data_IF_002024488234
#
_entry.id   IF_002024488234
#
_cell.length_a   1.000
_cell.length_b   1.000
_cell.length_c   1.000
_cell.angle_alpha   90.00
_cell.angle_beta   90.00
_cell.angle_gamma   90.00
#
_symmetry.space_group_name_H-M   'P 1'
#
loop_
_entity.id
_entity.type
_entity.pdbx_description
1 polymer ?
#
# COMPACT_ATOMS: atom_id res chain seq x y z
N UNK A 1 -11.64 6.66 16.72
CA UNK A 1 -10.38 7.72 15.72
C UNK A 1 -9.72 7.50 17.12
N UNK A 2 -9.40 6.73 17.36
CA UNK A 2 -8.21 6.63 18.69
C UNK A 2 -7.06 5.80 18.46
N UNK A 3 -6.89 4.98 17.42
CA UNK A 3 -5.70 4.40 17.36
C UNK A 3 -4.14 4.41 16.33
N UNK A 4 -3.45 5.06 17.10
CA UNK A 4 -1.76 5.90 16.40
C UNK A 4 -2.18 4.90 15.27
N UNK A 5 -1.21 4.78 14.05
CA UNK A 5 -0.58 4.17 12.90
C UNK A 5 0.61 3.94 13.47
N UNK A 6 1.04 2.51 14.01
CA UNK A 6 2.50 2.25 14.62
C UNK A 6 3.49 2.03 14.07
N UNK A 7 3.45 2.40 12.62
CA UNK A 7 4.87 1.99 11.42
C UNK A 7 5.64 3.52 11.29
N UNK A 8 6.79 3.05 11.40
CA UNK A 8 8.13 4.32 10.99
C UNK A 8 8.76 3.88 9.73
N UNK A 9 8.42 2.22 9.64
CA UNK A 9 9.50 1.53 8.64
C UNK A 9 8.42 1.09 7.82
N UNK A 10 8.74 0.79 6.46
CA UNK A 10 8.57 0.57 5.45
C UNK A 10 8.11 -1.32 5.73
N UNK A 11 6.47 -1.80 5.54
CA UNK A 11 5.91 -3.59 5.84
C UNK A 11 5.29 -3.70 4.44
N UNK A 12 5.35 -5.22 4.37
CA UNK A 12 4.15 -5.94 3.28
C UNK A 12 3.30 -6.40 4.35
N UNK A 13 1.91 -5.94 4.33
CA UNK A 13 1.17 -7.04 5.23
C UNK A 13 1.31 -8.57 4.13
N UNK A 14 1.56 -9.11 3.52
CA UNK A 14 1.53 -10.41 2.85
C UNK A 14 3.12 -11.24 2.90
N UNK A 15 4.07 -9.87 4.26
CA UNK A 15 5.50 -10.58 4.28
C UNK A 15 4.78 -12.03 5.41
N UNK A 16 5.48 -13.28 5.03
CA UNK A 16 4.85 -14.60 5.73
C UNK A 16 3.94 -15.05 5.16
N UNK A 17 3.30 -14.66 4.21
CA UNK A 17 1.96 -15.63 3.73
C UNK A 17 2.81 -16.75 2.98
N UNK A 18 2.13 -18.19 2.76
CA UNK A 18 2.42 -19.00 1.80
C UNK A 18 2.46 -18.06 0.43
N UNK A 19 2.96 -18.97 -0.59
CA UNK A 19 3.29 -18.77 -1.58
C UNK A 19 1.87 -19.40 -2.23
N UNK A 20 1.05 -18.93 -3.56
CA UNK A 20 -0.13 -19.34 -3.67
C UNK A 20 -0.33 -20.40 -4.05
N UNK A 21 -1.38 -21.31 -4.29
CA UNK A 21 -1.05 -22.86 -4.24
C UNK A 21 -0.51 -23.21 -5.89
N UNK A 22 0.31 -23.97 -6.38
CA UNK A 22 0.29 -24.54 -7.93
C UNK A 22 -0.44 -25.81 -8.51
N UNK A 23 -0.65 -24.93 -9.58
CA UNK A 23 -2.06 -26.26 -10.20
C UNK A 23 -1.51 -27.30 -10.27
N UNK A 24 -0.24 -27.75 -10.83
CA UNK A 24 0.31 -28.76 -10.70
C UNK A 24 0.79 -30.06 -9.43
N UNK A 25 0.41 -29.18 -8.38
CA UNK A 25 0.44 -30.10 -7.07
C UNK A 25 -1.08 -30.80 -6.80
N UNK A 26 -2.05 -30.47 -7.77
CA UNK A 26 -3.08 -31.45 -7.02
C UNK A 26 -3.64 -32.07 -8.65
N UNK A 27 -4.34 -33.11 -8.28
CA UNK A 27 -5.18 -34.61 -9.52
C UNK A 27 -6.54 -33.45 -9.98
N UNK A 28 -6.58 -32.43 -9.67
CA UNK A 28 -7.93 -32.16 -10.68
C UNK A 28 -7.94 -30.43 -10.80
N UNK A 29 -8.79 -30.15 -11.39
CA UNK A 29 -9.03 -28.60 -11.73
C UNK A 29 -10.07 -28.27 -10.08
N UNK A 30 -10.81 -28.79 -9.73
CA UNK A 30 -11.86 -28.61 -8.61
C UNK A 30 -11.26 -28.82 -7.07
N UNK A 31 -10.04 -29.67 -7.31
CA UNK A 31 -9.18 -29.55 -5.85
C UNK A 31 -8.15 -28.57 -5.78
N UNK A 32 -7.54 -27.64 -7.25
CA UNK A 32 -7.05 -26.57 -7.24
C UNK A 32 -7.66 -25.44 -6.67
N UNK A 33 -8.71 -25.42 -7.25
CA UNK A 33 -9.70 -24.42 -7.25
C UNK A 33 -10.03 -24.08 -5.45
N UNK A 34 -10.78 -25.14 -5.31
CA UNK A 34 -10.76 -25.18 -3.45
C UNK A 34 -9.75 -24.67 -2.55
N UNK A 35 -8.22 -24.75 -3.13
CA UNK A 35 -7.10 -24.62 -2.58
C UNK A 35 -6.82 -22.93 -2.82
N UNK A 36 -7.21 -22.66 -3.95
CA UNK A 36 -6.66 -21.26 -4.86
C UNK A 36 -7.97 -20.43 -3.91
N UNK A 37 -9.65 -20.75 -3.33
CA UNK A 37 -10.55 -20.30 -3.27
C UNK A 37 -10.06 -19.94 -1.32
N UNK A 38 -9.72 -20.75 -1.15
CA UNK A 38 -9.32 -20.78 0.69
C UNK A 38 -7.69 -20.04 0.75
N UNK A 39 -6.72 -20.00 -0.08
CA UNK A 39 -5.69 -18.88 0.25
C UNK A 39 -6.09 -17.79 -0.21
N UNK A 40 -6.66 -17.12 -1.26
CA UNK A 40 -7.10 -16.10 -1.82
C UNK A 40 -7.96 -15.03 -0.29
N UNK A 41 -8.92 -16.11 0.17
CA UNK A 41 -9.96 -15.72 1.55
C UNK A 41 -8.44 -15.07 2.71
N UNK A 42 -7.89 -16.20 2.99
CA UNK A 42 -6.76 -15.96 3.75
C UNK A 42 -5.66 -14.88 3.95
N UNK A 43 -5.44 -14.31 2.34
CA UNK A 43 -4.63 -13.58 1.71
C UNK A 43 -5.06 -11.98 2.53
N UNK A 44 -7.11 -12.00 1.91
CA UNK A 44 -7.61 -11.06 2.01
C UNK A 44 -7.76 -10.57 3.40
N UNK A 45 -8.00 -11.59 4.25
CA UNK A 45 -8.15 -11.42 5.66
C UNK A 45 -6.44 -11.08 5.94
N UNK A 46 -5.49 -11.30 5.43
CA UNK A 46 -4.56 -10.24 6.37
C UNK A 46 -4.25 -9.34 5.68
N UNK A 47 -4.21 -9.51 4.57
CA UNK A 47 -3.76 -8.04 3.52
C UNK A 47 -4.43 -6.92 3.66
N UNK A 48 -5.98 -6.80 4.12
CA UNK A 48 -6.64 -5.82 3.83
C UNK A 48 -7.60 -5.62 5.71
N UNK A 49 -6.39 -6.38 6.57
CA UNK A 49 -6.99 -5.78 7.99
C UNK A 49 -6.88 -4.57 7.81
N UNK A 50 -8.11 -4.15 8.81
CA UNK A 50 -8.41 -2.40 8.89
C UNK A 50 -7.25 -1.96 10.16
N UNK A 51 -6.21 -2.93 10.46
CA UNK A 51 -5.35 -2.48 11.11
C UNK A 51 -4.20 -1.88 10.72
N UNK A 52 -3.67 -2.38 9.37
CA UNK A 52 -3.25 -1.73 8.30
C UNK A 52 -3.26 -0.40 7.84
N UNK A 53 -4.27 0.52 7.97
CA UNK A 53 -4.54 1.70 7.05
C UNK A 53 -5.28 2.57 8.24
N UNK A 54 -5.23 1.96 10.19
CA UNK A 54 -5.69 3.06 10.91
C UNK A 54 -4.79 3.98 10.80
N UNK A 55 -5.32 4.99 11.01
CA UNK A 55 -4.52 6.60 11.11
C UNK A 55 -3.71 7.14 9.65
N UNK A 56 -4.52 6.12 8.55
CA UNK A 56 -3.69 7.09 7.22
C UNK A 56 -4.81 7.79 6.58
N UNK A 57 -4.73 8.52 5.45
CA UNK A 57 -5.90 9.59 4.74
C UNK A 57 -5.41 9.26 3.83
N UNK A 58 -6.10 8.03 2.84
CA UNK A 58 -6.43 8.30 1.32
C UNK A 58 -6.15 9.79 0.55
N UNK A 59 -4.90 10.34 -0.33
CA UNK A 59 -5.11 11.02 -0.85
C UNK A 59 -5.20 11.76 -2.29
N UNK A 60 -4.14 10.31 -3.20
CA UNK A 60 -3.96 10.26 -4.45
C UNK A 60 -4.07 8.79 -4.70
N UNK A 61 -4.91 8.38 -6.03
CA UNK A 61 -4.76 7.30 -6.46
C UNK A 61 -3.43 7.41 -7.75
N UNK A 62 -2.19 6.36 -8.20
CA UNK A 62 -1.79 6.43 -9.25
C UNK A 62 -2.35 5.83 -10.40
N UNK A 63 -3.35 5.26 -10.45
CA UNK A 63 -3.89 4.04 -10.97
C UNK A 63 -3.36 2.98 -10.38
N UNK A 64 -3.97 1.81 -11.54
CA UNK A 64 -3.80 0.33 -10.71
C UNK A 64 -4.03 0.05 -8.77
N UNK A 65 -4.67 0.90 -8.77
CA UNK A 65 -4.80 0.81 -7.48
C UNK A 65 -3.82 0.95 -6.42
N UNK A 66 -3.03 1.63 -7.25
CA UNK A 66 -1.46 2.03 -6.09
C UNK A 66 -2.16 3.62 -5.94
N UNK A 67 -1.73 3.84 -4.40
CA UNK A 67 -2.28 5.50 -3.62
C UNK A 67 -1.14 5.51 -2.99
N UNK A 68 -1.45 7.32 -2.86
CA UNK A 68 -0.34 7.81 -1.88
C UNK A 68 -1.32 8.50 -0.60
N UNK A 69 -0.51 8.07 0.75
CA UNK A 69 -1.11 8.42 1.96
C UNK A 69 -1.02 9.19 2.85
N UNK A 70 -1.76 10.11 3.38
CA UNK A 70 -1.03 10.86 4.59
C UNK A 70 -1.64 9.96 5.92
N UNK A 71 -0.14 9.65 6.54
CA UNK A 71 -0.21 9.66 8.32
C UNK A 71 -0.69 10.99 8.97
N UNK A 72 -1.87 10.44 9.77
CA UNK A 72 -2.80 11.56 10.15
C UNK A 72 -2.82 11.55 11.72
N UNK A 73 -2.23 10.11 12.82
CA UNK A 73 -1.64 9.73 13.43
C UNK A 73 -0.87 9.06 13.72
N UNK A 74 -0.24 9.07 15.21
CA UNK A 74 1.18 7.95 15.49
C UNK A 74 2.34 8.70 15.45
N UNK A 75 3.34 8.07 15.60
CA UNK A 75 4.78 8.39 15.28
C UNK A 75 5.27 9.12 13.93
N UNK A 76 4.54 8.55 12.72
CA UNK A 76 5.09 8.90 11.22
C UNK A 76 4.21 10.32 11.01
N UNK A 77 3.35 10.33 11.75
CA UNK A 77 2.49 12.09 11.69
C UNK A 77 2.67 12.91 10.57
N UNK A 78 2.19 13.35 9.94
CA UNK A 78 2.86 14.49 8.88
C UNK A 78 3.45 13.65 7.64
N UNK A 79 4.23 12.15 7.63
CA UNK A 79 4.72 12.07 6.89
C UNK A 79 3.48 11.68 5.54
N UNK A 80 4.13 11.28 4.25
CA UNK A 80 3.39 10.82 3.16
C UNK A 80 4.30 8.95 2.97
N UNK A 81 3.10 8.47 2.47
CA UNK A 81 3.48 7.01 2.12
C UNK A 81 3.08 6.43 1.04
N UNK A 82 3.74 5.37 0.50
CA UNK A 82 2.91 4.78 -0.82
C UNK A 82 1.69 3.34 -0.11
N UNK A 83 1.19 3.32 -0.77
CA UNK A 83 0.23 2.49 -0.43
C UNK A 83 0.08 1.29 -1.81
N UNK A 84 1.54 0.44 -1.93
CA UNK A 84 1.57 -0.21 -3.00
C UNK A 84 1.46 -1.82 -2.89
N UNK A 85 0.32 -1.83 -1.61
CA UNK A 85 -0.24 -3.59 -1.96
C UNK A 85 -1.11 -3.96 -3.29
N UNK A 86 -0.92 -3.51 -4.10
CA UNK A 86 -1.96 -3.53 -5.03
C UNK A 86 -0.75 -4.44 -6.38
N UNK A 87 0.52 -4.38 -6.00
CA UNK A 87 1.32 -5.27 -6.83
C UNK A 87 2.58 -5.17 -5.80
N UNK A 88 1.89 -5.67 -4.76
CA UNK A 88 2.75 -6.68 -3.84
C UNK A 88 3.94 -6.27 -2.99
N UNK A 89 4.20 -4.80 -3.26
CA UNK A 89 5.04 -3.58 -2.30
C UNK A 89 4.49 -3.28 -1.26
N UNK A 90 3.53 -3.63 -0.32
CA UNK A 90 3.32 -2.83 0.63
C UNK A 90 3.42 -1.74 1.62
N UNK A 91 3.32 -0.94 2.33
CA UNK A 91 3.64 0.39 2.39
C UNK A 91 4.83 0.26 2.75
N UNK A 92 5.57 1.81 2.17
CA UNK A 92 6.32 2.58 2.56
C UNK A 92 6.18 4.06 2.57
N UNK A 93 7.54 4.51 3.56
CA UNK A 93 7.49 5.95 3.59
C UNK A 93 8.23 6.21 2.19
N UNK A 94 7.58 7.58 1.32
CA UNK A 94 7.78 8.62 0.08
C UNK A 94 9.08 9.17 0.94
N UNK A 95 10.43 9.00 0.20
CA UNK A 95 11.10 9.44 0.77
C UNK A 95 11.89 11.12 0.05
N UNK A 96 12.12 11.76 0.12
CA UNK A 96 12.80 13.24 -0.83
C UNK A 96 14.13 11.91 -1.48
N UNK A 97 15.00 12.70 -2.74
CA UNK A 97 16.36 12.17 -2.83
C UNK A 97 17.22 12.39 -1.96
N UNK A 98 17.26 13.08 -0.96
CA UNK A 98 18.10 13.05 0.01
C UNK A 98 17.83 11.31 1.41
N UNK A 99 17.03 10.86 1.09
CA UNK A 99 16.69 9.78 1.91
C UNK A 99 15.58 10.19 3.11
N UNK A 100 15.16 11.37 3.14
CA UNK A 100 14.58 11.87 4.10
C UNK A 100 13.03 11.78 3.95
N UNK A 101 12.12 10.61 4.98
CA UNK A 101 10.39 11.40 4.77
C UNK A 101 9.90 12.63 3.96
N UNK A 102 9.29 12.11 3.02
CA UNK A 102 8.57 13.45 2.73
C UNK A 102 6.75 13.95 3.29
N UNK A 103 7.38 14.95 3.70
CA UNK A 103 6.00 15.60 4.57
C UNK A 103 4.83 16.13 3.42
N UNK A 104 3.73 16.04 4.07
CA UNK A 104 2.22 16.65 2.77
C UNK A 104 2.60 17.94 1.94
N UNK A 105 3.40 19.02 3.04
CA UNK A 105 3.78 20.14 2.15
C UNK A 105 4.51 19.95 0.85
N UNK A 106 5.69 19.75 1.09
CA UNK A 106 6.80 19.46 0.12
C UNK A 106 6.17 18.30 -1.39
N UNK A 107 5.47 17.61 -0.73
CA UNK A 107 4.77 16.06 -1.73
C UNK A 107 3.60 16.81 -2.70
N UNK A 108 2.88 17.63 -1.67
CA UNK A 108 1.36 18.70 -2.38
C UNK A 108 1.85 19.79 -3.53
N UNK A 109 2.78 20.18 -2.93
CA UNK A 109 3.41 21.11 -4.09
C UNK A 109 4.70 20.54 -4.80
N UNK A 110 4.94 19.65 -5.26
CA UNK A 110 5.66 18.95 -6.44
C UNK A 110 4.22 18.00 -7.14
N UNK A 111 3.51 17.47 -6.61
CA UNK A 111 2.55 16.70 -7.14
C UNK A 111 1.80 17.82 -7.85
N UNK A 112 1.25 19.27 -7.46
CA UNK A 112 0.55 20.44 -7.89
C UNK A 112 1.44 21.09 -9.07
N UNK A 113 2.86 21.04 -9.02
CA UNK A 113 3.49 21.18 -10.00
C UNK A 113 3.67 20.49 -11.38
N UNK A 114 3.68 19.47 -11.04
CA UNK A 114 4.16 18.53 -11.94
C UNK A 114 2.60 18.32 -13.15
N UNK A 115 1.38 18.95 -12.17
CA UNK A 115 0.19 18.64 -12.96
C UNK A 115 -0.01 19.86 -13.68
N UNK A 116 0.70 21.10 -13.25
CA UNK A 116 0.48 22.24 -14.15
C UNK A 116 1.55 22.37 -15.12
N UNK A 117 2.74 21.55 -15.25
CA UNK A 117 3.46 21.14 -16.23
C UNK A 117 2.85 20.40 -17.28
N UNK A 118 2.41 19.41 -16.90
CA UNK A 118 1.52 18.69 -18.23
C UNK A 118 0.48 19.50 -19.07
N UNK A 119 0.15 20.57 -18.49
CA UNK A 119 -1.04 21.19 -19.37
C UNK A 119 -0.39 22.18 -20.12
N UNK A 120 1.26 22.55 -19.66
CA UNK A 120 2.07 23.81 -20.24
C UNK A 120 2.49 23.09 -21.58
N UNK A 121 2.43 21.62 -21.93
CA UNK A 121 2.97 20.49 -22.76
C UNK A 121 2.25 19.68 -23.78
N UNK A 122 0.93 20.52 -23.80
CA UNK A 122 -0.44 20.06 -24.87
C UNK A 122 -0.37 21.15 -25.49
#
# INVERSE_FOLDING_TARGET
MSQPFPRTEAFNPADGLPDPPDEDDFDSEEQFNEAEDVYWRHHDDVTCAPEHSIGLLYLCHLGCALREVLVISGPARGQMWADDTADDGGFRPLCEPDGRPTGFAHWYRRWLKEAEDQIQHR
#
